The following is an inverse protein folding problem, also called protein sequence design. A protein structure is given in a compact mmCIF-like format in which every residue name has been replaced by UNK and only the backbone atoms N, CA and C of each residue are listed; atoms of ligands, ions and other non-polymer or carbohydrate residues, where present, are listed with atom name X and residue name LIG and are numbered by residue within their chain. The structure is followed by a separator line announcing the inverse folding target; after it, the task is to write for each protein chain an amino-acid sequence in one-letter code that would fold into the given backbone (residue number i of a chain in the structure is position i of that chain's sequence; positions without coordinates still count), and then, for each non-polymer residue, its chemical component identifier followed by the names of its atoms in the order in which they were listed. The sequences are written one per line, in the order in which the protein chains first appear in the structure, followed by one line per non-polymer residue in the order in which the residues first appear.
data_IF_272618955976
#
_entry.id   IF_272618955976
#
_cell.length_a   1.000
_cell.length_b   1.000
_cell.length_c   1.000
_cell.angle_alpha   90.00
_cell.angle_beta   90.00
_cell.angle_gamma   90.00
#
_symmetry.space_group_name_H-M   'P 1'
#
loop_
_entity.id
_entity.type
_entity.pdbx_description
1 polymer ?
#
# COMPACT_ATOMS: atom_id res chain seq x y z
N UNK A 1 -5.06 35.70 -5.15
CA UNK A 1 -6.18 34.69 -5.18
C UNK A 1 -5.58 33.03 -5.16
N UNK A 2 -5.33 32.21 -4.76
CA UNK A 2 -4.89 31.35 -4.90
C UNK A 2 -5.50 30.00 -4.53
N UNK A 3 -5.15 29.24 -5.55
CA UNK A 3 -6.33 27.53 -5.57
C UNK A 3 -7.23 27.73 -5.67
N UNK A 4 -8.25 28.59 -5.33
CA UNK A 4 -9.83 28.47 -4.93
C UNK A 4 -10.35 27.52 -6.39
N UNK A 5 -10.30 28.48 -7.69
CA UNK A 5 -10.73 27.74 -8.50
C UNK A 5 -10.27 26.66 -9.42
N UNK A 6 -9.21 25.87 -8.51
CA UNK A 6 -8.55 24.11 -8.70
C UNK A 6 -9.79 23.21 -7.80
N UNK A 7 -9.76 21.85 -8.76
CA UNK A 7 -10.31 20.98 -8.00
C UNK A 7 -9.09 20.11 -7.11
N UNK A 8 -9.57 19.79 -5.94
CA UNK A 8 -8.57 18.68 -4.80
C UNK A 8 -7.29 18.16 -5.78
N UNK A 9 -7.87 16.89 -6.76
CA UNK A 9 -6.27 16.70 -7.53
C UNK A 9 -5.71 17.36 -8.17
N UNK A 10 -6.48 18.78 -8.33
CA UNK A 10 -5.08 19.70 -9.41
C UNK A 10 -4.37 20.57 -8.22
N UNK A 11 -4.90 20.70 -7.18
CA UNK A 11 -4.44 21.93 -6.17
C UNK A 11 -3.33 20.76 -5.37
N UNK A 12 -4.15 19.43 -5.33
CA UNK A 12 -2.79 18.52 -5.09
C UNK A 12 -1.68 18.39 -5.89
N UNK A 13 -1.76 17.95 -7.30
CA UNK A 13 -0.62 18.30 -8.55
C UNK A 13 0.00 19.39 -8.13
N UNK A 14 -0.83 20.51 -8.20
CA UNK A 14 -0.05 21.80 -7.92
C UNK A 14 1.28 22.21 -7.03
N UNK A 15 0.73 21.17 -5.74
CA UNK A 15 1.84 21.40 -4.18
C UNK A 15 2.33 20.17 -4.65
N UNK A 16 2.49 19.19 -5.55
CA UNK A 16 3.01 18.12 -5.69
C UNK A 16 3.00 17.00 -4.28
N UNK A 17 2.36 17.01 -3.76
CA UNK A 17 1.45 16.32 -3.03
C UNK A 17 0.33 15.25 -3.18
N UNK A 18 0.84 14.41 -2.57
CA UNK A 18 0.18 12.73 -3.02
C UNK A 18 -1.22 13.00 -2.10
N UNK A 19 -2.73 12.34 -2.78
CA UNK A 19 -3.67 12.00 -2.16
C UNK A 19 -3.67 11.95 -0.49
N UNK A 20 -4.22 11.88 0.18
CA UNK A 20 -4.69 11.47 1.91
C UNK A 20 -4.83 9.63 1.90
N UNK A 21 -5.64 9.14 0.93
CA UNK A 21 -5.20 7.52 0.89
C UNK A 21 -3.78 7.26 0.37
N UNK A 22 -2.79 8.09 -0.79
CA UNK A 22 -1.83 7.21 -1.06
C UNK A 22 -0.93 7.65 -0.10
N UNK A 23 -0.68 8.75 0.98
CA UNK A 23 -0.38 8.79 1.81
C UNK A 23 -0.43 8.16 3.01
N UNK A 24 -1.18 7.48 2.79
CA UNK A 24 -2.20 6.68 4.38
C UNK A 24 -1.32 4.95 4.07
N UNK A 25 -1.52 4.64 2.35
CA UNK A 25 -0.86 3.50 2.23
C UNK A 25 0.61 3.58 2.29
N UNK A 26 1.00 4.94 2.04
CA UNK A 26 3.03 4.69 1.46
C UNK A 26 2.67 4.32 2.57
N UNK A 27 2.39 5.27 4.15
CA UNK A 27 3.01 4.86 5.64
C UNK A 27 2.85 3.75 6.14
N UNK A 28 1.27 2.97 5.82
CA UNK A 28 1.51 1.37 5.79
C UNK A 28 2.59 1.12 5.45
N UNK A 29 2.86 0.67 4.71
CA UNK A 29 3.82 0.33 3.47
C UNK A 29 5.63 0.10 4.53
N UNK A 30 6.04 1.78 4.65
CA UNK A 30 7.08 1.90 5.44
C UNK A 30 6.97 1.10 6.55
N UNK A 31 5.92 1.67 7.39
CA UNK A 31 6.04 0.69 9.03
C UNK A 31 5.89 -0.64 8.81
N UNK A 32 5.60 -1.35 7.80
CA UNK A 32 5.97 -2.60 7.96
C UNK A 32 6.98 -2.84 7.40
N UNK A 33 7.96 -2.36 6.32
CA UNK A 33 9.22 -2.70 6.11
C UNK A 33 9.89 -2.43 7.29
N UNK A 34 9.55 -1.48 7.77
CA UNK A 34 10.59 -1.31 8.99
C UNK A 34 10.75 -2.20 10.68
N UNK A 35 9.22 -2.69 10.50
CA UNK A 35 9.00 -4.06 11.41
C UNK A 35 9.67 -5.20 11.05
N UNK A 36 9.62 -5.63 9.83
CA UNK A 36 10.65 -6.38 9.48
C UNK A 36 11.76 -6.63 8.80
N UNK A 37 12.28 -5.51 8.91
CA UNK A 37 14.17 -5.05 8.85
C UNK A 37 14.51 -5.70 10.83
N UNK A 38 13.60 -5.19 11.43
CA UNK A 38 13.90 -4.78 13.10
C UNK A 38 13.96 -3.60 13.77
N UNK A 39 13.78 -2.40 12.70
CA UNK A 39 13.68 -0.80 12.93
C UNK A 39 13.33 -0.63 13.64
N UNK A 40 11.68 -0.91 14.15
CA UNK A 40 10.41 -0.74 14.88
C UNK A 40 9.93 -2.16 15.74
N UNK A 41 9.52 -1.77 16.53
CA UNK A 41 8.78 -2.85 17.23
C UNK A 41 8.08 -3.95 15.87
N UNK A 42 7.74 -4.89 16.29
CA UNK A 42 6.80 -5.29 15.64
C UNK A 42 5.20 -5.86 15.94
N UNK A 43 4.46 -4.68 16.27
CA UNK A 43 3.31 -4.75 16.72
C UNK A 43 2.19 -5.12 15.38
N UNK A 44 2.54 -5.56 14.67
CA UNK A 44 1.68 -6.05 13.63
C UNK A 44 1.84 -7.74 13.69
N UNK A 45 2.54 -8.08 13.82
CA UNK A 45 3.08 -9.44 13.94
C UNK A 45 3.50 -9.63 12.56
N UNK A 46 4.00 -8.84 11.66
CA UNK A 46 4.84 -9.37 10.51
C UNK A 46 6.21 -9.89 10.20
N UNK A 47 6.10 -11.14 9.24
CA UNK A 47 7.09 -12.30 9.54
C UNK A 47 7.25 -12.03 7.66
N UNK A 48 8.53 -12.06 7.51
CA UNK A 48 9.14 -12.06 5.90
C UNK A 48 9.33 -13.02 5.63
N UNK A 49 8.46 -13.70 4.06
CA UNK A 49 8.29 -15.44 3.93
C UNK A 49 9.46 -15.00 2.40
N UNK A 50 10.08 -16.27 2.24
CA UNK A 50 10.99 -15.76 0.86
C UNK A 50 10.05 -17.06 0.14
N UNK A 51 9.60 -16.37 -0.67
CA UNK A 51 9.30 -17.55 -2.02
C UNK A 51 9.80 -17.34 -3.34
N UNK A 52 11.03 -18.30 -3.67
CA UNK A 52 12.31 -18.38 -4.38
C UNK A 52 12.99 -16.82 -4.18
N UNK A 53 13.31 -16.34 -5.11
CA UNK A 53 14.09 -15.33 -4.73
C UNK A 53 12.90 -13.66 -4.53
N UNK A 54 11.94 -14.23 -4.50
CA UNK A 54 10.74 -13.20 -3.81
C UNK A 54 10.39 -12.73 -2.14
N UNK A 55 10.80 -11.84 -1.83
CA UNK A 55 10.41 -11.56 -0.25
C UNK A 55 8.57 -11.60 -0.19
N UNK A 56 7.36 -11.89 0.79
CA UNK A 56 6.61 -11.33 0.95
C UNK A 56 6.44 -11.36 2.26
N UNK A 57 5.40 -10.53 2.45
CA UNK A 57 5.26 -10.38 4.21
C UNK A 57 4.02 -11.48 4.27
N UNK A 58 3.57 -11.64 5.28
CA UNK A 58 2.56 -12.45 6.39
C UNK A 58 2.60 -11.88 7.20
N UNK A 59 1.20 -11.88 8.04
CA UNK A 59 0.65 -11.06 9.65
C UNK A 59 0.33 -12.47 9.95
N UNK A 60 1.38 -13.18 11.13
CA UNK A 60 0.68 -13.97 12.13
C UNK A 60 -1.01 -13.89 12.72
N UNK A 61 -0.77 -12.91 12.84
CA UNK A 61 -2.51 -12.14 13.49
C UNK A 61 -3.55 -12.24 13.13
N UNK A 62 -3.47 -12.73 11.53
CA UNK A 62 -4.75 -13.03 10.48
C UNK A 62 -5.23 -14.30 11.21
N UNK A 63 -6.27 -14.90 11.69
CA UNK A 63 -6.59 -16.16 11.78
C UNK A 63 -7.27 -16.62 10.41
N UNK A 64 -6.90 -17.68 10.05
CA UNK A 64 -7.21 -18.57 8.61
C UNK A 64 -8.69 -18.89 9.35
N UNK A 65 -8.32 -19.66 10.66
CA UNK A 65 -10.07 -19.95 11.20
C UNK A 65 -9.80 -20.01 12.42
N UNK A 66 -11.00 -19.97 13.71
CA UNK A 66 -11.04 -20.20 14.73
C UNK A 66 -11.89 -21.37 14.98
N UNK A 67 -10.46 -22.22 16.23
CA UNK A 67 -11.37 -23.48 16.60
C UNK A 67 -11.57 -24.71 15.14
N UNK A 68 -10.94 -24.59 14.26
CA UNK A 68 -11.13 -25.62 13.20
C UNK A 68 -12.25 -24.80 12.41
N UNK A 69 -13.14 -23.73 12.70
CA UNK A 69 -14.28 -22.96 11.51
C UNK A 69 -13.88 -21.93 11.16
N UNK A 70 -14.61 -22.00 9.77
CA UNK A 70 -14.34 -21.22 8.88
C UNK A 70 -14.83 -19.44 9.75
N UNK A 71 -14.27 -18.17 9.51
CA UNK A 71 -14.36 -17.29 10.12
C UNK A 71 -15.84 -16.85 9.43
N UNK A 72 -16.69 -16.24 10.32
CA UNK A 72 -17.60 -15.57 10.32
C UNK A 72 -17.65 -14.31 9.32
N UNK A 73 -19.02 -14.31 8.35
CA UNK A 73 -18.37 -13.03 7.46
C UNK A 73 -17.73 -11.66 8.28
N UNK A 74 -19.10 -11.15 9.00
CA UNK A 74 -18.69 -10.14 9.65
C UNK A 74 -16.99 -9.86 10.43
N UNK A 75 -16.68 -11.35 10.87
CA UNK A 75 -15.16 -10.98 10.83
C UNK A 75 -14.31 -10.87 10.12
N UNK A 76 -14.72 -11.38 9.20
CA UNK A 76 -13.73 -11.48 7.56
C UNK A 76 -13.78 -9.59 7.35
N UNK A 77 -14.75 -9.36 7.62
CA UNK A 77 -14.48 -7.55 7.06
C UNK A 77 -13.97 -7.13 7.81
N UNK A 78 -14.17 -7.05 9.45
CA UNK A 78 -13.10 -6.46 10.39
C UNK A 78 -11.39 -7.08 10.28
N UNK A 79 -11.22 -8.13 9.50
CA UNK A 79 -9.66 -8.43 9.34
C UNK A 79 -9.52 -8.29 8.09
N UNK A 80 -10.18 -7.96 7.16
CA UNK A 80 -9.78 -7.55 6.14
C UNK A 80 -9.64 -5.88 5.92
N UNK A 81 -10.38 -5.08 7.11
CA UNK A 81 -10.30 -3.55 7.21
C UNK A 81 -8.86 -3.37 8.57
N UNK A 82 -8.25 -4.37 9.17
CA UNK A 82 -7.41 -4.02 9.97
C UNK A 82 -5.98 -3.70 9.01
N UNK A 83 -5.09 -3.23 10.25
CA UNK A 83 -3.55 -2.67 9.49
C UNK A 83 -3.09 -3.79 9.14
N UNK A 84 -2.69 -5.03 10.11
CA UNK A 84 -2.19 -5.99 9.86
C UNK A 84 -2.59 -6.58 7.88
N UNK A 85 -3.55 -6.45 8.31
CA UNK A 85 -3.95 -6.79 6.48
C UNK A 85 -3.64 -6.22 5.55
N UNK A 86 -4.26 -4.73 5.63
CA UNK A 86 -3.72 -3.99 4.29
C UNK A 86 -2.52 -3.97 4.52
N UNK A 87 -1.24 -3.52 5.42
CA UNK A 87 -0.16 -3.63 5.59
C UNK A 87 0.31 -4.57 4.33
N UNK A 88 0.00 -6.05 4.84
CA UNK A 88 0.29 -7.38 4.40
C UNK A 88 -0.11 -7.16 3.11
N UNK A 89 -1.00 -7.15 2.03
CA UNK A 89 -1.46 -6.87 1.09
C UNK A 89 -0.74 -5.26 -0.07
N UNK A 90 -0.53 -4.30 0.33
CA UNK A 90 0.52 -3.48 0.06
C UNK A 90 1.54 -3.31 -0.06
N UNK A 91 2.37 -4.43 0.88
CA UNK A 91 3.68 -4.69 1.23
C UNK A 91 3.95 -5.39 -0.30
N UNK A 92 3.07 -6.34 -0.54
CA UNK A 92 2.84 -7.81 -1.37
C UNK A 92 2.71 -7.28 -2.85
N UNK A 93 1.88 -6.14 -3.04
CA UNK A 93 1.54 -5.35 -4.26
C UNK A 93 3.09 -5.26 -5.29
N UNK A 94 4.16 -4.62 -4.43
CA UNK A 94 5.17 -3.95 -4.62
C UNK A 94 6.53 -4.43 -5.23
N UNK A 95 6.83 -3.93 -6.91
CA UNK A 95 7.66 -4.92 -7.17
C UNK A 95 8.55 -5.64 -6.85
N UNK A 96 9.32 -6.67 -6.88
CA UNK A 96 9.90 -7.33 -6.33
C UNK A 96 11.30 -6.88 -6.23
N UNK A 97 11.72 -6.35 -7.04
CA UNK A 97 12.85 -5.19 -6.66
C UNK A 97 13.53 -4.29 -5.13
N UNK A 98 11.83 -3.66 -5.32
CA UNK A 98 11.56 -2.80 -4.18
C UNK A 98 11.47 -3.85 -2.56
N UNK A 99 10.43 -4.68 -2.93
CA UNK A 99 10.31 -5.99 -1.31
C UNK A 99 11.36 -6.51 -0.81
N UNK A 100 12.35 -6.83 -1.78
CA UNK A 100 13.71 -6.85 -2.11
C UNK A 100 14.82 -6.31 -0.98
N UNK A 101 14.54 -5.08 -0.82
CA UNK A 101 15.72 -4.38 -0.33
C UNK A 101 15.67 -4.49 1.16
N UNK A 102 16.79 -4.66 1.25
CA UNK A 102 17.03 -5.37 3.08
C UNK A 102 18.12 -4.13 3.78
N UNK A 103 18.56 -4.57 4.73
CA UNK A 103 19.67 -3.90 5.36
C UNK A 103 19.95 -2.62 4.82
N UNK A 104 19.64 -1.49 4.82
CA UNK A 104 19.42 -0.11 4.22
C UNK A 104 18.86 0.64 4.93
N UNK A 105 18.85 2.06 4.85
CA UNK A 105 18.29 2.79 5.65
C UNK A 105 17.16 3.16 5.27
N UNK A 106 16.18 3.37 6.39
CA UNK A 106 14.68 3.88 5.98
C UNK A 106 14.70 4.78 4.67
N UNK A 107 15.50 5.77 5.07
CA UNK A 107 15.46 6.76 3.59
C UNK A 107 15.81 6.65 2.10
N UNK A 108 16.71 5.28 2.07
CA UNK A 108 16.57 4.59 0.91
C UNK A 108 15.52 3.86 0.34
N UNK A 109 14.92 3.27 1.34
CA UNK A 109 13.70 2.57 1.02
C UNK A 109 12.65 3.41 0.65
N UNK A 110 12.38 4.55 1.50
CA UNK A 110 11.82 5.55 0.98
C UNK A 110 11.62 6.54 -0.39
N UNK A 111 13.07 6.49 -0.54
CA UNK A 111 13.32 6.95 -2.04
C UNK A 111 13.03 6.08 -3.27
N UNK A 112 13.34 4.86 -3.40
CA UNK A 112 12.74 3.83 -4.43
C UNK A 112 11.16 3.38 -3.80
N UNK A 113 10.62 3.27 -3.09
CA UNK A 113 8.78 3.79 -2.63
C UNK A 113 8.70 4.90 -3.74
N UNK A 114 8.54 6.06 -3.03
CA UNK A 114 8.01 7.10 -3.66
C UNK A 114 8.39 7.24 -5.34
N UNK A 115 9.81 6.40 -6.17
CA UNK A 115 10.05 6.29 -7.15
C UNK A 115 8.79 5.38 -8.16
N UNK A 116 8.61 4.70 -7.21
CA UNK A 116 7.32 3.58 -7.67
C UNK A 116 6.21 4.35 -7.25
N UNK A 117 5.80 5.04 -7.01
CA UNK A 117 4.51 5.53 -6.43
C UNK A 117 4.28 6.73 -7.61
N UNK A 118 5.24 7.52 -7.64
CA UNK A 118 4.99 8.31 -9.05
C UNK A 118 4.75 7.78 -10.08
N UNK A 119 4.90 6.31 -10.74
CA UNK A 119 4.28 5.81 -11.87
C UNK A 119 2.90 5.26 -11.79
N UNK A 120 2.44 5.89 -10.81
CA UNK A 120 1.25 4.88 -10.36
C UNK A 120 0.03 5.94 -10.48
N UNK A 121 -1.09 6.20 -11.02
CA UNK A 121 -1.95 6.96 -10.67
C UNK A 121 -2.61 7.55 -8.96
N UNK A 122 -2.75 8.22 -8.85
CA UNK A 122 -3.18 8.77 -7.63
C UNK A 122 -3.96 9.81 -7.40
N UNK A 123 -5.11 9.23 -8.25
CA UNK A 123 -6.42 10.23 -8.44
C UNK A 123 -7.84 8.98 -8.95
N UNK A 124 -8.88 8.64 -7.95
CA UNK A 124 -10.38 7.81 -8.31
C UNK A 124 -10.91 8.28 -9.84
N UNK A 125 -11.41 6.77 -9.88
CA UNK A 125 -12.32 7.23 -11.04
C UNK A 125 -13.37 8.17 -10.46
N UNK A 126 -13.18 8.90 -11.59
CA UNK A 126 -14.43 9.85 -10.78
C UNK A 126 -15.52 10.11 -12.34
N UNK A 127 -16.50 9.35 -12.09
CA UNK A 127 -17.48 10.03 -13.48
C UNK A 127 -17.59 11.36 -13.67
N UNK A 128 -17.76 11.69 -15.01
CA UNK A 128 -17.61 13.15 -15.18
C UNK A 128 -16.42 14.26 -15.24
N UNK A 129 -15.32 13.63 -14.67
CA UNK A 129 -14.25 14.30 -14.74
C UNK A 129 -13.10 13.67 -15.56
N UNK A 130 -11.90 13.90 -15.93
CA UNK A 130 -11.73 13.40 -17.66
C UNK A 130 -10.48 12.67 -16.96
N UNK A 131 -9.91 12.02 -15.50
CA UNK A 131 -9.81 11.25 -15.39
C UNK A 131 -10.14 9.49 -15.69
N UNK A 132 -10.03 8.72 -16.64
CA UNK A 132 -10.21 7.85 -17.05
C UNK A 132 -9.01 6.98 -15.94
N UNK A 133 -9.40 6.88 -15.02
CA UNK A 133 -8.32 5.23 -13.85
C UNK A 133 -9.14 4.20 -14.39
N UNK A 134 -8.66 3.19 -14.73
CA UNK A 134 -9.46 2.06 -14.69
C UNK A 134 -9.38 1.24 -13.75
N UNK A 135 -8.67 1.50 -12.60
CA UNK A 135 -8.85 1.12 -10.94
C UNK A 135 -10.59 1.96 -10.37
N UNK A 136 -10.64 1.02 -9.64
CA UNK A 136 -12.12 0.58 -9.08
C UNK A 136 -12.09 1.50 -7.95
N UNK A 137 -11.12 2.23 -7.10
CA UNK A 137 -10.20 2.89 -6.40
C UNK A 137 -9.13 3.37 -6.48
N UNK A 138 -8.86 4.51 -5.49
CA UNK A 138 -7.28 5.12 -5.98
C UNK A 138 -6.13 4.04 -4.80
N UNK A 139 -6.79 3.05 -4.39
CA UNK A 139 -5.93 2.76 -3.68
C UNK A 139 -4.80 1.57 -4.33
N UNK A 140 -3.33 1.78 -4.01
CA UNK A 140 -2.34 1.21 -4.71
C UNK A 140 -2.50 0.15 -5.25
N UNK A 141 -3.64 -1.18 -4.50
CA UNK A 141 -3.64 -2.36 -4.53
C UNK A 141 -4.82 -2.38 -5.81
N UNK A 142 -5.69 -1.94 -6.13
CA UNK A 142 -6.58 -1.82 -7.06
C UNK A 142 -5.76 -0.88 -8.38
N UNK A 143 -5.17 0.24 -8.16
CA UNK A 143 -4.28 1.28 -9.42
C UNK A 143 -3.42 -0.06 -10.02
N UNK A 144 -2.30 -0.54 -9.13
CA UNK A 144 -1.58 -1.45 -9.21
C UNK A 144 -1.67 -2.77 -10.74
N UNK A 145 -2.90 -3.27 -10.26
CA UNK A 145 -3.38 -4.27 -11.54
C UNK A 145 -3.95 -3.39 -12.46
N UNK A 146 -3.86 -2.35 -13.12
CA UNK A 146 -4.10 -1.64 -14.28
C UNK A 146 -2.97 -0.99 -15.12
N UNK A 147 -1.64 -0.88 -14.49
CA UNK A 147 -0.84 -0.19 -14.19
C UNK A 147 0.40 -1.55 -15.14
N UNK A 148 0.53 -1.77 -16.47
CA UNK A 148 1.20 -2.10 -17.06
C UNK A 148 2.69 -2.15 -16.83
N UNK A 149 3.34 -2.73 -15.78
CA UNK A 149 4.35 -2.76 -15.65
C UNK A 149 5.46 -2.89 -17.34
N UNK A 150 6.07 -2.09 -17.63
CA UNK A 150 6.88 -1.71 -18.83
C UNK A 150 7.90 -1.63 -18.52
#
# INVERSE_FOLDING_TARGET
MGLDQLDYHQRLKKLNLYSLERRRERYLIINAWQQIEGLTENVLGLKARRLGRSRRIVSAKIPIGINGKRIKERDRTLIHNSTARKSERLFNVLPQSIRNITKTTTETFKRHLDKWLSSIPDTPKIDGYGANVAAETNSIFHQTRYCIIR
#
